data_IF_577169029710
#
_entry.id   IF_577169029710
#
_cell.length_a   1.000
_cell.length_b   1.000
_cell.length_c   1.000
_cell.angle_alpha   90.00
_cell.angle_beta   90.00
_cell.angle_gamma   90.00
#
_symmetry.space_group_name_H-M   'P 1'
#
loop_
_entity.id
_entity.type
_entity.pdbx_description
1 polymer ?
#
# COMPACT_ATOMS: atom_id res chain seq x y z
N UNK A 1 7.85 -19.86 -3.10
CA UNK A 1 8.09 -21.04 -3.31
C UNK A 1 6.30 -21.49 -2.12
N UNK A 2 5.91 -21.88 -3.02
CA UNK A 2 4.82 -22.86 -2.52
C UNK A 2 5.56 -24.01 -1.32
N UNK A 3 4.57 -23.71 -0.58
CA UNK A 3 4.83 -24.83 0.50
C UNK A 3 4.47 -26.29 0.49
N UNK A 4 3.74 -27.13 -0.29
CA UNK A 4 2.97 -27.91 -0.67
C UNK A 4 2.72 -29.56 0.35
N UNK A 5 4.17 -29.42 0.93
CA UNK A 5 4.32 -30.55 2.57
C UNK A 5 3.33 -29.62 3.72
N UNK A 6 2.99 -28.39 3.29
CA UNK A 6 2.15 -27.82 4.56
C UNK A 6 0.55 -27.47 4.27
N UNK A 7 0.54 -27.83 3.48
CA UNK A 7 -0.97 -28.31 2.82
C UNK A 7 -1.96 -29.02 3.99
N UNK A 8 -1.88 -29.88 4.37
CA UNK A 8 -2.43 -30.33 5.06
C UNK A 8 -2.85 -29.89 6.26
N UNK A 9 -2.00 -28.36 7.11
CA UNK A 9 -2.11 -27.44 8.35
C UNK A 9 -3.28 -26.59 7.44
N UNK A 10 -2.83 -25.85 6.10
CA UNK A 10 -4.36 -25.20 5.04
C UNK A 10 -5.24 -25.67 5.34
N UNK A 11 -5.85 -26.99 5.52
CA UNK A 11 -6.95 -27.63 5.92
C UNK A 11 -7.94 -26.72 6.70
N UNK A 12 -6.99 -26.88 7.94
CA UNK A 12 -7.17 -26.77 9.29
C UNK A 12 -7.58 -25.33 9.39
N UNK A 13 -6.98 -24.31 8.78
CA UNK A 13 -6.63 -23.11 8.93
C UNK A 13 -8.23 -22.63 7.80
N UNK A 14 -8.04 -23.38 6.88
CA UNK A 14 -9.74 -23.04 5.52
C UNK A 14 -10.87 -22.92 6.78
N UNK A 15 -10.65 -24.44 7.40
CA UNK A 15 -11.76 -24.97 8.07
C UNK A 15 -12.04 -23.48 9.05
N UNK A 16 -11.33 -23.10 9.86
CA UNK A 16 -11.40 -21.62 11.23
C UNK A 16 -12.01 -20.55 10.33
N UNK A 17 -11.26 -20.39 9.26
CA UNK A 17 -11.44 -18.93 8.52
C UNK A 17 -12.81 -18.91 8.20
N UNK A 18 -12.94 -20.10 7.25
CA UNK A 18 -14.59 -20.96 6.73
C UNK A 18 -15.55 -19.84 7.99
N UNK A 19 -15.29 -20.60 9.03
CA UNK A 19 -16.79 -20.76 10.10
C UNK A 19 -16.04 -19.32 10.39
N UNK A 20 -15.28 -18.56 10.89
CA UNK A 20 -15.54 -17.32 10.82
C UNK A 20 -16.02 -16.37 9.98
N UNK A 21 -15.64 -16.81 8.42
CA UNK A 21 -16.10 -16.08 7.33
C UNK A 21 -17.75 -16.08 7.51
N UNK A 22 -18.57 -17.78 8.14
CA UNK A 22 -19.99 -17.66 8.11
C UNK A 22 -19.79 -17.18 9.24
N UNK A 23 -19.86 -17.12 10.26
CA UNK A 23 -20.42 -16.33 11.62
C UNK A 23 -20.65 -15.11 10.82
N UNK A 24 -19.84 -14.50 9.92
CA UNK A 24 -20.37 -13.10 9.92
C UNK A 24 -21.45 -12.95 8.64
N UNK A 25 -21.65 -13.68 7.55
CA UNK A 25 -22.35 -13.80 6.47
C UNK A 25 -24.05 -14.28 7.19
N UNK A 26 -23.92 -15.01 8.41
CA UNK A 26 -25.13 -15.27 9.34
C UNK A 26 -25.27 -14.41 9.93
N UNK A 27 -24.62 -13.58 10.07
CA UNK A 27 -25.03 -12.16 11.10
C UNK A 27 -24.79 -12.50 12.49
N UNK A 28 -24.23 -13.52 13.19
CA UNK A 28 -23.48 -14.01 14.25
C UNK A 28 -22.65 -13.28 15.46
N UNK A 29 -21.49 -13.01 14.03
CA UNK A 29 -20.42 -11.97 14.28
C UNK A 29 -21.16 -10.14 13.86
N UNK A 30 -21.30 -9.65 15.02
CA UNK A 30 -21.19 -8.14 14.63
C UNK A 30 -20.99 -7.18 13.73
N UNK A 31 -21.49 -6.74 12.61
CA UNK A 31 -20.71 -6.20 11.85
C UNK A 31 -21.22 -4.63 12.15
N UNK A 32 -20.73 -3.51 11.65
CA UNK A 32 -21.03 -2.31 12.04
C UNK A 32 -21.00 -1.31 10.53
N UNK A 33 -22.48 -0.85 10.39
CA UNK A 33 -22.14 -0.18 8.98
C UNK A 33 -21.83 1.87 9.26
N UNK A 34 -21.38 2.24 8.29
CA UNK A 34 -21.42 3.71 8.80
C UNK A 34 -22.23 4.56 7.54
N UNK A 35 -22.92 5.96 7.78
CA UNK A 35 -23.52 6.57 6.88
C UNK A 35 -22.77 7.28 6.21
N UNK A 36 -21.66 7.27 6.81
CA UNK A 36 -20.49 7.83 6.06
C UNK A 36 -19.51 6.69 5.18
N UNK A 37 -19.83 7.53 3.67
CA UNK A 37 -19.03 6.26 2.46
C UNK A 37 -17.64 5.44 3.09
N UNK A 38 -17.69 4.76 3.09
CA UNK A 38 -16.35 3.50 3.70
C UNK A 38 -15.86 3.16 2.16
N UNK A 39 -14.60 3.21 1.84
CA UNK A 39 -13.99 2.52 0.81
C UNK A 39 -12.71 2.03 1.03
N UNK A 40 -13.03 0.23 1.14
CA UNK A 40 -11.71 -0.12 1.50
C UNK A 40 -11.23 -1.11 0.49
N UNK A 41 -9.96 -0.55 0.68
CA UNK A 41 -8.60 -1.49 -0.29
C UNK A 41 -7.97 -2.21 0.64
N UNK A 42 -8.02 -3.75 0.29
CA UNK A 42 -7.19 -4.59 0.51
C UNK A 42 -6.92 -5.71 -0.18
N UNK A 43 -6.07 -7.10 0.35
CA UNK A 43 -6.06 -8.07 -0.79
C UNK A 43 -6.29 -9.25 -0.11
N UNK A 44 -6.30 -10.53 -0.57
CA UNK A 44 -6.38 -11.88 0.20
C UNK A 44 -5.21 -12.68 0.77
N UNK A 45 -4.06 -11.93 -0.25
CA UNK A 45 -2.36 -12.54 0.47
C UNK A 45 -2.16 -11.71 1.88
N UNK A 46 -0.87 -12.16 2.53
CA UNK A 46 -0.23 -11.63 2.94
C UNK A 46 1.01 -10.76 2.29
N UNK A 47 1.03 -10.90 0.95
CA UNK A 47 1.89 -10.05 -0.08
C UNK A 47 1.74 -8.77 -0.31
N UNK A 48 2.42 -7.89 -0.56
CA UNK A 48 2.23 -7.05 -1.49
C UNK A 48 2.12 -6.25 -2.58
N UNK A 49 0.53 -6.60 -2.39
CA UNK A 49 -0.46 -6.43 -3.61
C UNK A 49 -0.69 -5.04 -4.38
N UNK A 50 -0.08 -3.96 -3.80
CA UNK A 50 -0.06 -2.64 -4.46
C UNK A 50 -0.59 -1.94 -3.61
N UNK A 51 -1.28 -2.45 -2.62
CA UNK A 51 -2.39 -1.49 -1.39
C UNK A 51 -1.98 0.22 -1.23
N UNK A 52 -0.88 0.52 -0.72
CA UNK A 52 -0.57 1.38 -0.86
C UNK A 52 -0.56 2.98 -1.33
N UNK A 53 -0.32 2.39 -2.95
CA UNK A 53 0.01 3.01 -3.86
C UNK A 53 -2.07 3.59 -4.56
N UNK A 54 -2.68 2.38 -4.16
CA UNK A 54 -4.05 2.52 -4.50
C UNK A 54 -4.82 3.18 -3.52
N UNK A 55 -4.21 3.23 -1.99
CA UNK A 55 -4.80 4.15 -1.32
C UNK A 55 -4.41 5.74 -1.32
N UNK A 56 -2.87 5.79 -1.59
CA UNK A 56 -2.90 7.47 -1.72
C UNK A 56 -3.97 7.40 -3.15
N UNK A 57 -4.02 7.11 -4.30
CA UNK A 57 -4.70 7.20 -5.49
C UNK A 57 -6.19 7.45 -4.89
N UNK A 58 -6.81 7.29 -4.02
CA UNK A 58 -8.19 7.19 -3.96
C UNK A 58 -8.04 8.44 -3.15
N UNK A 59 -7.34 8.66 -2.00
CA UNK A 59 -7.51 9.70 -0.89
C UNK A 59 -7.33 10.48 -1.68
N UNK A 60 -6.44 11.19 -2.52
CA UNK A 60 -5.87 12.26 -3.20
C UNK A 60 -7.04 12.77 -4.11
N UNK A 61 -7.68 11.77 -4.83
CA UNK A 61 -8.69 11.75 -6.24
C UNK A 61 -9.98 12.17 -5.23
N UNK A 62 -9.64 11.88 -4.10
CA UNK A 62 -11.47 11.99 -3.60
C UNK A 62 -10.89 13.35 -2.44
N UNK A 63 -10.19 13.54 -2.24
CA UNK A 63 -9.55 14.89 -1.70
C UNK A 63 -10.04 16.07 -2.26
N UNK A 64 -9.96 15.96 -3.53
CA UNK A 64 -10.41 17.29 -4.66
C UNK A 64 -11.90 17.75 -4.30
N UNK A 65 -12.70 16.89 -3.67
CA UNK A 65 -13.99 17.37 -3.73
C UNK A 65 -14.69 16.85 -2.30
N UNK A 66 -14.18 15.89 -1.56
CA UNK A 66 -14.76 15.76 -0.96
C UNK A 66 -14.01 15.60 0.71
N UNK A 67 -14.07 15.88 1.82
CA UNK A 67 -13.47 15.81 3.07
C UNK A 67 -12.86 14.29 3.40
N UNK A 68 -11.78 14.05 3.31
CA UNK A 68 -11.32 12.84 2.95
C UNK A 68 -10.52 12.15 4.13
N UNK A 69 -10.90 11.19 4.47
CA UNK A 69 -10.14 10.59 5.81
C UNK A 69 -9.19 9.30 5.29
N UNK A 70 -8.53 8.78 5.77
CA UNK A 70 -7.90 7.91 5.26
C UNK A 70 -6.99 6.73 7.22
N UNK A 71 -7.57 5.62 6.99
CA UNK A 71 -7.80 4.72 8.58
C UNK A 71 -6.76 3.80 8.04
N UNK A 72 -5.30 3.79 9.05
CA UNK A 72 -4.66 2.85 8.96
C UNK A 72 -4.39 2.09 10.02
N UNK A 73 -3.74 0.89 10.06
CA UNK A 73 -3.85 -0.06 11.31
C UNK A 73 -2.57 0.58 12.36
N UNK A 74 -1.45 1.37 11.60
CA UNK A 74 -0.48 2.08 11.98
C UNK A 74 0.31 0.49 12.74
N UNK A 75 0.79 -0.15 11.93
CA UNK A 75 1.63 -1.68 11.79
C UNK A 75 2.54 -1.06 12.30
N UNK A 76 3.51 -1.90 13.41
CA UNK A 76 4.65 -1.49 14.12
C UNK A 76 5.10 -0.69 14.85
N UNK A 77 4.26 0.24 14.95
CA UNK A 77 3.90 1.42 15.94
C UNK A 77 3.94 1.58 17.82
N UNK A 78 4.49 1.91 18.81
CA UNK A 78 4.78 2.45 19.91
C UNK A 78 3.45 2.59 20.82
N UNK A 79 2.61 3.95 20.08
CA UNK A 79 1.48 3.89 20.15
C UNK A 79 0.07 2.98 20.17
N UNK A 80 -1.07 3.26 21.05
CA UNK A 80 -2.31 2.46 20.92
C UNK A 80 -3.24 3.19 20.97
N UNK A 81 -4.17 2.86 20.56
CA UNK A 81 -5.16 3.15 20.34
C UNK A 81 -5.81 4.45 19.34
N UNK A 82 -7.04 5.27 18.88
CA UNK A 82 -7.03 6.28 17.77
C UNK A 82 -5.77 7.43 18.15
N UNK A 83 -5.42 7.73 16.58
CA UNK A 83 -4.40 9.09 16.57
C UNK A 83 -4.67 9.10 15.71
N UNK A 84 -4.35 10.64 15.00
CA UNK A 84 -4.19 11.45 13.98
C UNK A 84 -2.73 11.91 13.74
N UNK A 85 -2.17 11.51 12.14
CA UNK A 85 -0.72 12.20 11.76
C UNK A 85 -0.84 13.34 11.46
N UNK A 86 -0.04 14.03 12.39
CA UNK A 86 0.60 15.46 12.40
C UNK A 86 2.06 15.78 11.97
N UNK A 87 2.78 16.60 11.93
CA UNK A 87 4.02 17.19 12.09
C UNK A 87 4.93 16.77 13.10
N UNK A 88 4.48 16.60 14.04
CA UNK A 88 4.93 15.93 15.28
C UNK A 88 4.98 14.44 15.43
N UNK A 89 4.52 13.69 14.59
CA UNK A 89 4.56 12.16 14.26
C UNK A 89 5.77 11.70 13.61
N UNK A 90 6.02 10.30 13.82
CA UNK A 90 7.16 9.81 13.39
C UNK A 90 6.76 8.20 13.03
N UNK A 91 7.53 7.36 12.20
CA UNK A 91 7.09 6.04 12.06
C UNK A 91 6.86 5.57 13.28
N UNK A 92 7.44 5.71 14.23
CA UNK A 92 7.38 4.86 15.65
C UNK A 92 6.04 5.11 16.15
N UNK A 93 5.94 6.31 16.41
CA UNK A 93 4.30 6.99 16.60
C UNK A 93 2.76 6.01 15.77
N UNK A 94 3.34 6.59 14.70
CA UNK A 94 1.98 6.72 13.68
C UNK A 94 2.12 5.09 12.76
N UNK A 95 3.57 4.33 12.80
CA UNK A 95 3.19 3.62 12.04
C UNK A 95 4.32 3.83 10.83
N UNK A 96 5.00 2.84 9.42
CA UNK A 96 5.65 3.35 8.49
C UNK A 96 4.22 3.88 7.53
N UNK A 97 3.15 3.13 7.43
CA UNK A 97 2.04 3.63 5.93
C UNK A 97 1.83 4.86 6.50
N UNK A 98 1.21 5.09 7.82
CA UNK A 98 0.75 6.33 7.98
C UNK A 98 1.76 7.59 7.62
N UNK A 99 3.13 7.38 8.32
CA UNK A 99 4.06 8.24 7.87
C UNK A 99 4.28 8.68 6.45
N UNK A 100 4.58 7.84 5.83
CA UNK A 100 4.62 7.42 4.21
C UNK A 100 3.45 8.23 3.65
N UNK A 101 2.14 8.16 3.96
CA UNK A 101 0.97 8.94 3.01
C UNK A 101 1.41 10.78 4.10
N UNK A 102 1.36 10.74 5.15
CA UNK A 102 1.83 11.98 5.44
C UNK A 102 2.64 12.97 5.43
N UNK A 103 4.19 12.06 4.95
CA UNK A 103 5.22 12.88 4.31
C UNK A 103 4.81 13.20 2.91
N UNK A 104 4.16 12.43 2.11
CA UNK A 104 3.80 12.76 0.97
C UNK A 104 2.81 13.93 0.81
N UNK A 105 1.92 13.37 0.87
CA UNK A 105 0.25 14.69 1.51
C UNK A 105 0.21 15.80 2.60
N UNK A 106 0.58 15.44 3.22
CA UNK A 106 0.95 16.10 4.30
C UNK A 106 -1.13 16.32 5.07
N UNK A 107 -1.22 17.98 5.18
CA UNK A 107 -2.65 18.05 5.56
C UNK A 107 -3.60 17.73 4.60
N UNK A 108 -3.01 17.25 3.33
CA UNK A 108 -4.26 17.55 2.10
C UNK A 108 -5.78 16.67 2.59
N UNK A 109 -5.55 15.38 3.39
CA UNK A 109 -6.69 14.50 3.87
C UNK A 109 -6.28 14.01 5.01
N UNK A 110 -7.09 13.51 5.98
CA UNK A 110 -6.83 12.93 7.35
C UNK A 110 -6.28 11.76 7.37
N UNK A 111 -5.03 11.68 8.14
CA UNK A 111 -4.50 10.27 8.13
C UNK A 111 -4.68 9.63 9.70
N UNK A 112 -5.18 8.53 9.93
CA UNK A 112 -5.70 8.00 11.46
C UNK A 112 -5.32 7.08 11.27
N UNK A 113 -4.82 6.39 12.62
CA UNK A 113 -4.33 5.35 12.92
C UNK A 113 -4.96 4.88 13.90
N UNK A 114 -5.27 3.00 13.89
CA UNK A 114 -6.09 2.68 14.96
C UNK A 114 -5.87 1.14 14.82
N UNK A 115 -5.87 0.03 15.86
CA UNK A 115 -5.83 -1.02 15.82
C UNK A 115 -7.20 -1.64 15.91
N UNK A 116 -8.15 -1.03 16.44
CA UNK A 116 -9.69 -1.38 16.40
C UNK A 116 -9.82 -0.71 15.17
N UNK A 117 -10.55 -0.98 14.26
CA UNK A 117 -10.98 -0.21 12.82
C UNK A 117 -12.65 0.32 13.15
N UNK A 118 -13.42 -0.67 13.89
CA UNK A 118 -14.81 0.19 14.06
C UNK A 118 -14.92 1.75 15.36
N UNK A 119 -14.26 1.66 16.04
CA UNK A 119 -14.32 2.27 17.11
C UNK A 119 -13.80 3.52 16.57
N UNK A 120 -12.29 3.42 15.55
CA UNK A 120 -11.41 4.53 14.88
C UNK A 120 -11.83 4.60 13.93
N UNK A 121 -12.92 3.99 13.03
CA UNK A 121 -13.92 4.44 11.91
C UNK A 121 -14.40 5.60 12.66
N UNK A 122 -14.88 5.23 13.69
CA UNK A 122 -15.96 6.44 14.18
C UNK A 122 -15.77 7.45 14.74
N UNK A 123 -14.82 7.32 15.81
CA UNK A 123 -14.10 8.72 16.33
C UNK A 123 -13.51 9.77 15.01
N UNK A 124 -12.80 8.39 13.92
CA UNK A 124 -12.49 9.62 12.94
C UNK A 124 -13.46 10.06 12.38
N UNK A 125 -14.67 9.71 11.64
CA UNK A 125 -15.27 10.48 10.86
C UNK A 125 -15.96 11.25 12.05
N UNK A 126 -15.98 11.14 13.16
CA UNK A 126 -17.37 12.05 14.11
C UNK A 126 -16.51 13.49 14.43
N UNK A 127 -15.02 13.11 15.32
CA UNK A 127 -13.84 14.03 15.27
C UNK A 127 -13.60 14.93 14.06
N UNK A 128 -13.13 14.33 13.15
CA UNK A 128 -13.09 15.21 11.93
C UNK A 128 -14.33 15.64 10.58
N UNK A 129 -15.48 15.41 10.85
CA UNK A 129 -16.06 15.24 10.30
C UNK A 129 -16.34 15.27 9.11
N UNK A 130 -15.67 13.70 8.64
CA UNK A 130 -15.38 13.09 7.10
C UNK A 130 -16.67 12.81 6.69
N UNK A 131 -16.39 13.20 5.01
CA UNK A 131 -17.43 12.67 3.96
C UNK A 131 -16.90 11.37 3.30
N UNK A 132 -15.85 11.21 3.31
CA UNK A 132 -15.51 9.38 2.81
C UNK A 132 -14.48 8.89 3.82
N UNK A 133 -14.18 8.08 4.06
CA UNK A 133 -13.19 7.31 4.54
C UNK A 133 -12.78 6.14 3.55
N UNK A 134 -11.46 5.84 3.69
CA UNK A 134 -10.57 5.17 3.17
C UNK A 134 -10.08 3.89 3.81
N UNK A 135 -9.89 2.97 4.30
CA UNK A 135 -9.80 2.18 4.85
C UNK A 135 -8.51 1.20 3.98
N UNK A 136 -7.18 1.21 4.78
CA UNK A 136 -5.85 0.21 4.63
C UNK A 136 -6.40 -0.58 5.19
N UNK A 137 -5.60 -1.75 4.47
CA UNK A 137 -6.09 -3.41 4.29
C UNK A 137 -6.39 -4.18 5.43
N UNK A 138 -7.98 -3.42 5.46
CA UNK A 138 -9.36 -4.06 6.06
C UNK A 138 -10.41 -5.19 5.60
N UNK A 139 -9.75 -5.95 4.51
CA UNK A 139 -10.77 -6.48 3.79
C UNK A 139 -10.42 -7.75 4.99
N UNK A 140 -10.05 -8.19 5.28
CA UNK A 140 -10.32 -9.38 6.46
C UNK A 140 -11.20 -8.57 8.27
N UNK A 141 -11.39 -7.24 7.95
CA UNK A 141 -12.15 -6.71 9.11
C UNK A 141 -13.53 -6.96 8.95
N UNK A 142 -14.18 -7.87 9.20
CA UNK A 142 -15.14 -7.90 8.88
C UNK A 142 -16.55 -7.45 9.81
N UNK A 143 -16.10 -7.05 11.17
CA UNK A 143 -16.50 -5.96 12.02
C UNK A 143 -16.73 -4.76 11.40
N UNK A 144 -16.14 -4.29 10.26
CA UNK A 144 -16.50 -3.03 9.36
C UNK A 144 -17.03 -3.39 8.44
N UNK A 145 -18.41 -3.22 7.72
CA UNK A 145 -19.09 -3.11 6.54
C UNK A 145 -18.95 -2.04 6.02
N UNK A 146 -17.87 -2.07 4.86
CA UNK A 146 -18.04 -1.37 4.06
C UNK A 146 -18.56 -1.12 3.17
N UNK A 147 -19.33 0.36 2.35
CA UNK A 147 -20.51 -0.38 1.11
C UNK A 147 -19.54 -0.12 0.28
N UNK A 148 -18.06 0.35 0.37
CA UNK A 148 -17.31 -0.39 -0.77
C UNK A 148 -16.04 -1.20 -0.87
N UNK A 149 -15.88 -2.57 -1.39
CA UNK A 149 -14.60 -3.43 -1.90
C UNK A 149 -14.25 -3.31 -2.99
N UNK A 150 -12.17 -3.01 -2.83
CA UNK A 150 -11.56 -2.88 -4.20
C UNK A 150 -10.20 -3.75 -3.82
N UNK A 151 -10.66 -5.42 -4.23
CA UNK A 151 -9.66 -6.26 -3.83
C UNK A 151 -8.41 -5.94 -5.09
N UNK A 152 -7.54 -5.64 -4.29
CA UNK A 152 -5.81 -6.06 -5.14
C UNK A 152 -5.77 -7.07 -5.45
N UNK A 153 -4.72 -7.41 -6.41
CA UNK A 153 -4.14 -9.09 -6.73
C UNK A 153 -2.93 -8.32 -7.64
N UNK A 154 -1.88 -9.43 -7.15
CA UNK A 154 -0.49 -8.80 -8.12
C UNK A 154 -0.79 -9.43 -9.37
N UNK A 155 -0.29 -9.01 -10.42
CA UNK A 155 -0.41 -9.64 -12.05
C UNK A 155 0.58 -10.62 -11.85
N UNK A 156 1.93 -10.99 -11.22
CA UNK A 156 2.63 -12.21 -11.19
C UNK A 156 2.34 -13.32 -10.22
N UNK A 157 1.54 -12.57 -9.13
CA UNK A 157 1.00 -13.84 -8.17
C UNK A 157 -0.53 -13.53 -8.00
N UNK A 158 -1.23 -13.97 -8.48
CA UNK A 158 -2.83 -13.49 -8.29
C UNK A 158 -3.35 -14.79 -7.97
N UNK A 159 -4.49 -14.11 -6.80
CA UNK A 159 -5.07 -14.46 -5.51
C UNK A 159 -5.70 -16.50 -6.33
N UNK A 160 -6.50 -16.00 -7.93
CA UNK A 160 -7.16 -17.61 -8.36
C UNK A 160 -6.19 -18.59 -8.29
N UNK A 161 -4.26 -18.48 -8.41
CA UNK A 161 -3.61 -19.39 -8.52
C UNK A 161 -2.85 -19.67 -7.11
N UNK A 162 -3.20 -19.12 -6.05
CA UNK A 162 -2.47 -19.35 -5.06
C UNK A 162 -3.26 -20.26 -3.53
N UNK A 163 -2.53 -20.49 -2.72
CA UNK A 163 -3.44 -21.50 -1.66
C UNK A 163 -3.36 -20.88 -0.46
N UNK A 164 -3.97 -21.46 0.64
CA UNK A 164 -4.32 -20.99 1.80
C UNK A 164 -3.12 -21.04 2.55
N UNK A 165 -2.77 -20.28 3.42
CA UNK A 165 -1.52 -20.37 4.40
C UNK A 165 -1.90 -21.29 5.06
N UNK A 166 -0.64 -22.41 5.61
CA UNK A 166 0.67 -22.12 5.66
C UNK A 166 1.43 -22.89 3.79
N UNK A 167 0.15 -23.43 3.32
CA UNK A 167 0.83 -23.84 2.11
C UNK A 167 1.09 -22.63 1.00
N UNK A 168 0.48 -21.81 1.10
CA UNK A 168 0.71 -20.48 0.26
C UNK A 168 0.42 -19.33 1.06
N UNK A 169 -0.28 -18.29 0.27
CA UNK A 169 -0.09 -16.75 1.09
C UNK A 169 -1.00 -16.09 1.31
N UNK A 170 -2.39 -16.65 0.54
CA UNK A 170 -3.63 -16.69 1.01
C UNK A 170 -4.40 -16.50 2.49
N UNK A 171 -4.70 -15.32 2.76
CA UNK A 171 -5.55 -15.13 4.52
C UNK A 171 -6.86 -15.80 4.41
N UNK A 172 -7.71 -15.88 3.46
CA UNK A 172 -8.70 -16.66 2.79
C UNK A 172 -9.02 -17.26 2.08
N UNK A 173 -10.15 -18.18 1.88
CA UNK A 173 -10.04 -18.46 0.26
C UNK A 173 -10.78 -17.80 -0.75
N UNK A 174 -10.36 -17.78 -1.87
CA UNK A 174 -10.25 -17.32 -2.78
C UNK A 174 -12.15 -16.89 -2.85
N UNK A 175 -12.71 -17.75 -2.47
CA UNK A 175 -14.44 -17.01 -2.51
C UNK A 175 -14.71 -15.65 -1.85
N UNK A 176 -13.24 -15.45 -0.92
CA UNK A 176 -13.57 -13.57 -0.39
C UNK A 176 -13.80 -12.65 -1.45
N UNK A 177 -12.72 -12.71 -2.09
CA UNK A 177 -13.31 -12.07 -3.64
C UNK A 177 -14.70 -11.51 -3.84
N UNK A 178 -15.66 -12.63 -3.95
CA UNK A 178 -16.95 -12.42 -4.19
C UNK A 178 -17.31 -10.73 -3.49
N UNK A 179 -16.97 -10.02 -2.07
CA UNK A 179 -16.78 -9.30 -0.86
C UNK A 179 -16.93 -7.71 -2.27
N UNK A 180 -16.02 -7.69 -3.52
CA UNK A 180 -15.63 -7.03 -3.88
C UNK A 180 -16.42 -6.29 -4.68
N UNK A 181 -16.50 -4.65 -4.82
CA UNK A 181 -17.31 -4.38 -5.85
C UNK A 181 -15.95 -4.54 -7.27
N UNK A 182 -14.68 -4.01 -7.05
CA UNK A 182 -13.72 -3.56 -7.94
C UNK A 182 -12.40 -4.69 -7.37
N UNK A 183 -12.75 -5.40 -8.57
CA UNK A 183 -11.05 -6.35 -8.46
C UNK A 183 -10.02 -5.66 -9.14
N UNK A 184 -9.07 -5.17 -8.37
CA UNK A 184 -7.86 -4.56 -9.40
C UNK A 184 -6.58 -5.89 -9.85
N UNK A 185 -6.28 -5.90 -10.68
CA UNK A 185 -5.11 -6.54 -11.11
C UNK A 185 -4.07 -5.47 -11.13
N UNK A 186 -2.74 -5.24 -10.05
CA UNK A 186 -1.88 -4.48 -9.77
C UNK A 186 -0.50 -5.08 -10.34
N UNK A 187 0.41 -4.09 -10.93
CA UNK A 187 1.68 -4.32 -10.71
C UNK A 187 1.52 -5.28 -12.05
N UNK A 188 0.68 -4.81 -13.38
CA UNK A 188 1.12 -4.68 -14.46
C UNK A 188 2.10 -4.15 -15.23
N UNK A 189 2.54 -5.09 -16.52
CA UNK A 189 3.68 -4.79 -17.02
C UNK A 189 3.16 -3.54 -18.50
N UNK A 190 3.67 -2.98 -18.30
CA UNK A 190 3.51 -1.47 -19.00
C UNK A 190 3.04 -2.22 -20.55
N UNK A 191 3.40 -3.10 -21.15
CA UNK A 191 3.30 -3.90 -22.23
C UNK A 191 2.16 -4.97 -22.30
N UNK A 192 1.09 -4.76 -21.71
CA UNK A 192 0.09 -5.66 -21.42
C UNK A 192 -1.12 -5.55 -22.16
N UNK A 193 -0.78 -6.65 -22.81
CA UNK A 193 -2.10 -6.63 -24.11
C UNK A 193 -3.84 -7.30 -23.47
N UNK A 194 -4.70 -6.97 -24.91
CA UNK A 194 -5.89 -6.99 -23.83
C UNK A 194 -5.92 -8.57 -23.53
N UNK A 195 -5.56 -9.62 -24.49
CA UNK A 195 -5.16 -10.93 -24.44
C UNK A 195 -5.11 -11.36 -23.59
N UNK A 196 -4.18 -10.87 -22.67
CA UNK A 196 -3.74 -11.19 -21.05
C UNK A 196 -4.87 -10.53 -20.43
N UNK A 197 -5.15 -9.43 -20.25
CA UNK A 197 -6.39 -8.83 -19.97
C UNK A 197 -7.31 -9.65 -19.80
N UNK A 198 -8.23 -10.25 -21.07
CA UNK A 198 -9.08 -11.65 -21.08
C UNK A 198 -8.43 -13.06 -20.10
N UNK A 199 -7.50 -13.17 -20.50
CA UNK A 199 -7.04 -14.25 -19.54
C UNK A 199 -7.28 -13.80 -18.39
N UNK A 200 -7.00 -12.48 -17.82
CA UNK A 200 -7.12 -12.62 -16.07
C UNK A 200 -8.54 -12.24 -16.00
N UNK A 201 -9.38 -11.67 -16.58
CA UNK A 201 -10.89 -11.70 -16.90
C UNK A 201 -11.74 -13.03 -16.37
N UNK A 202 -11.18 -14.16 -17.07
CA UNK A 202 -11.78 -15.57 -17.52
C UNK A 202 -11.06 -16.18 -16.26
N UNK A 203 -10.16 -16.07 -15.29
CA UNK A 203 -9.74 -16.41 -14.48
C UNK A 203 -10.43 -16.11 -13.13
N UNK A 204 -10.88 -15.07 -13.04
CA UNK A 204 -11.11 -14.11 -11.69
C UNK A 204 -13.13 -14.57 -11.32
N UNK A 205 -13.29 -14.82 -13.48
CA UNK A 205 -14.56 -15.31 -13.39
C UNK A 205 -15.50 -14.03 -12.55
N UNK A 206 -15.47 -12.66 -12.44
CA UNK A 206 -16.22 -11.61 -12.11
C UNK A 206 -17.75 -12.05 -12.12
N UNK A 207 -18.15 -11.53 -10.60
CA UNK A 207 -19.90 -11.70 -10.60
C UNK A 207 -20.48 -10.63 -11.06
N UNK A 208 -21.62 -10.69 -11.33
CA UNK A 208 -22.63 -9.26 -12.36
C UNK A 208 -22.40 -8.04 -12.19
N UNK A 209 -22.15 -7.67 -10.36
CA UNK A 209 -21.69 -6.69 -9.83
C UNK A 209 -19.81 -6.53 -9.91
N UNK A 210 -19.14 -6.77 -10.29
CA UNK A 210 -17.66 -6.36 -10.03
C UNK A 210 -17.03 -6.29 -11.45
N UNK A 211 -16.69 -5.07 -11.52
CA UNK A 211 -15.81 -4.99 -12.19
C UNK A 211 -14.78 -4.91 -12.38
N UNK A 212 -13.41 -5.59 -13.20
CA UNK A 212 -12.21 -5.63 -13.32
C UNK A 212 -11.41 -4.38 -14.01
N UNK A 213 -10.46 -4.17 -13.20
CA UNK A 213 -9.39 -2.86 -13.86
C UNK A 213 -7.91 -3.58 -13.55
N UNK A 214 -7.07 -2.78 -14.62
CA UNK A 214 -5.36 -3.39 -14.47
C UNK A 214 -5.05 -1.73 -14.18
N UNK A 215 -4.05 -2.33 -13.40
CA UNK A 215 -2.86 -1.14 -12.79
C UNK A 215 -1.83 -1.45 -12.80
N UNK A 216 -0.63 -0.68 -13.32
CA UNK A 216 1.08 -0.52 -13.20
C UNK A 216 1.49 0.12 -12.13
N UNK A 217 2.84 0.44 -11.84
CA UNK A 217 2.91 1.12 -11.01
C UNK A 217 4.42 2.23 -12.05
N UNK A 218 3.90 3.12 -11.67
CA UNK A 218 5.30 3.97 -12.54
C UNK A 218 5.90 4.53 -11.33
N UNK A 219 6.89 5.52 -11.54
CA UNK A 219 7.30 5.89 -10.64
C UNK A 219 7.52 7.65 -11.12
N UNK A 220 7.76 8.61 -10.13
CA UNK A 220 6.93 9.79 -10.36
C UNK A 220 8.51 10.59 -11.24
N UNK A 221 8.08 11.80 -11.81
CA UNK A 221 9.67 12.17 -12.72
C UNK A 221 10.78 13.19 -12.30
N UNK A 222 10.52 13.20 -10.92
CA UNK A 222 11.33 13.68 -9.83
C UNK A 222 11.56 12.84 -8.46
N UNK A 223 12.71 12.64 -8.15
CA UNK A 223 13.16 12.17 -6.91
C UNK A 223 13.20 12.80 -6.01
N UNK A 224 12.76 13.33 -4.55
CA UNK A 224 12.09 14.08 -3.35
C UNK A 224 13.54 14.20 -2.40
N UNK A 225 13.85 15.03 -1.71
CA UNK A 225 14.47 14.84 0.07
C UNK A 225 13.63 16.27 0.63
N UNK A 226 14.03 16.24 1.69
CA UNK A 226 13.34 17.44 2.63
C UNK A 226 12.47 18.67 2.35
N UNK A 227 13.14 19.51 1.82
CA UNK A 227 13.04 20.60 1.05
C UNK A 227 13.20 20.92 -0.90
N UNK A 228 13.57 19.80 -1.51
CA UNK A 228 13.98 19.36 -2.56
C UNK A 228 13.57 18.75 -3.68
N UNK A 229 13.63 18.49 -4.67
CA UNK A 229 13.60 17.71 -5.42
C UNK A 229 14.34 17.55 -6.66
N UNK A 230 15.07 16.64 -7.35
CA UNK A 230 15.53 16.13 -8.65
C UNK A 230 15.05 15.78 -9.57
N UNK A 231 14.83 16.45 -10.94
CA UNK A 231 13.89 15.32 -11.79
C UNK A 231 14.84 14.42 -12.38
N UNK A 232 14.26 12.96 -12.49
CA UNK A 232 14.73 11.65 -12.86
C UNK A 232 15.96 11.90 -13.85
N UNK A 233 16.05 12.16 -15.05
CA UNK A 233 16.65 12.31 -15.84
C UNK A 233 18.22 12.50 -15.10
N UNK A 234 18.30 13.74 -14.87
CA UNK A 234 19.70 14.19 -14.00
C UNK A 234 20.22 13.19 -13.05
N UNK A 235 19.45 12.08 -12.80
CA UNK A 235 20.07 10.90 -12.14
C UNK A 235 21.95 10.32 -12.56
N UNK A 236 21.32 10.86 -14.03
CA UNK A 236 22.59 10.13 -14.78
C UNK A 236 23.90 11.14 -14.55
N UNK A 237 23.90 12.28 -13.75
CA UNK A 237 25.12 12.88 -13.33
C UNK A 237 25.66 12.41 -12.17
N UNK A 238 25.14 11.64 -11.16
CA UNK A 238 25.43 11.25 -9.85
C UNK A 238 26.04 9.84 -9.67
N UNK A 239 26.87 9.60 -8.81
CA UNK A 239 27.07 8.16 -8.42
C UNK A 239 26.14 7.98 -7.02
N UNK A 240 25.31 7.26 -6.83
CA UNK A 240 23.89 6.45 -5.83
C UNK A 240 24.01 5.79 -5.45
N UNK A 241 24.49 5.93 -4.00
CA UNK A 241 24.20 4.89 -3.11
C UNK A 241 22.45 4.71 -2.87
N UNK A 242 22.05 3.39 -3.27
CA UNK A 242 20.56 2.72 -3.35
C UNK A 242 20.72 2.23 -1.72
N UNK A 243 19.36 2.83 -1.18
CA UNK A 243 19.22 1.87 0.20
C UNK A 243 17.84 1.25 0.01
N UNK A 244 17.52 0.40 0.12
CA UNK A 244 16.36 -0.09 0.49
C UNK A 244 16.20 -1.31 1.55
N UNK A 245 15.19 -0.83 2.58
CA UNK A 245 14.40 -1.78 3.55
C UNK A 245 13.05 -2.63 3.22
N UNK A 246 13.33 -3.19 1.79
CA UNK A 246 11.90 -3.39 1.60
C UNK A 246 12.09 -4.79 0.72
N UNK A 247 10.62 -5.69 0.56
CA UNK A 247 10.51 -7.12 0.79
C UNK A 247 11.35 -7.39 -0.88
N UNK A 248 10.95 -6.80 -2.08
CA UNK A 248 11.51 -6.42 -3.47
C UNK A 248 12.19 -5.08 -4.02
N UNK A 249 13.39 -5.17 -3.98
CA UNK A 249 14.14 -4.00 -4.50
C UNK A 249 13.91 -4.44 -5.91
N UNK A 250 13.69 -5.24 -6.77
CA UNK A 250 14.16 -5.80 -8.12
C UNK A 250 13.17 -4.16 -9.04
N UNK A 251 11.94 -4.12 -9.17
CA UNK A 251 11.57 -2.76 -9.48
C UNK A 251 12.34 -1.98 -9.45
N UNK A 252 12.48 -1.43 -8.67
CA UNK A 252 13.37 -0.32 -8.34
C UNK A 252 14.90 0.16 -8.98
N UNK A 253 15.73 -1.12 -8.81
CA UNK A 253 16.76 -1.62 -9.20
C UNK A 253 16.58 -1.63 -10.88
N UNK A 254 15.66 -1.81 -11.41
CA UNK A 254 15.56 -2.03 -12.97
C UNK A 254 14.71 -0.83 -13.35
N UNK A 255 14.41 -0.04 -12.78
CA UNK A 255 13.82 1.55 -13.35
C UNK A 255 14.95 2.00 -13.26
N UNK A 256 15.51 2.40 -12.35
CA UNK A 256 16.99 2.94 -11.55
C UNK A 256 18.03 3.33 -12.42
N UNK A 257 18.32 1.81 -13.29
CA UNK A 257 18.99 1.22 -14.44
C UNK A 257 18.93 1.94 -15.73
N UNK A 258 17.71 2.33 -16.15
CA UNK A 258 17.57 3.09 -16.84
C UNK A 258 18.22 4.81 -17.09
N UNK A 259 18.64 5.57 -15.28
CA UNK A 259 18.83 6.38 -15.56
C UNK A 259 20.74 6.53 -15.28
N UNK A 260 20.69 5.54 -14.43
CA UNK A 260 22.24 5.41 -13.92
C UNK A 260 22.86 4.18 -13.85
N UNK A 261 23.81 4.33 -14.01
CA UNK A 261 24.77 2.58 -14.39
C UNK A 261 25.49 2.90 -12.79
N UNK A 262 25.94 3.69 -12.34
CA UNK A 262 26.56 4.52 -11.09
C UNK A 262 26.65 3.90 -9.85
N UNK A 263 25.25 2.75 -9.79
CA UNK A 263 24.84 2.47 -8.44
C UNK A 263 25.27 1.59 -7.70
N UNK A 264 25.64 1.79 -6.04
CA UNK A 264 25.63 1.02 -5.33
C UNK A 264 24.36 0.74 -4.44
N UNK A 265 24.14 -0.24 -4.11
CA UNK A 265 23.21 -1.06 -3.68
C UNK A 265 23.54 -1.52 -2.18
N UNK A 266 23.01 -0.38 -0.97
CA UNK A 266 22.94 -1.58 0.27
C UNK A 266 21.50 -1.74 0.66
N UNK A 267 21.27 -3.28 0.32
CA UNK A 267 20.10 -4.02 0.85
C UNK A 267 19.98 -4.60 2.36
N UNK A 268 18.94 -3.83 2.79
CA UNK A 268 18.42 -4.53 4.44
C UNK A 268 17.00 -5.39 4.34
N UNK A 269 16.84 -6.18 5.35
CA UNK A 269 15.92 -6.50 5.54
C UNK A 269 14.72 -5.59 5.49
N UNK A 270 13.06 -6.36 4.78
CA UNK A 270 11.60 -5.30 4.79
C UNK A 270 11.72 -5.33 6.30
N UNK A 271 11.39 -3.75 6.43
CA UNK A 271 10.98 -2.97 7.59
C UNK A 271 12.00 -3.02 8.35
N UNK A 272 13.20 -2.91 8.24
CA UNK A 272 14.56 -2.79 8.54
C UNK A 272 14.24 -1.31 9.88
N UNK A 273 14.45 -1.66 10.96
CA UNK A 273 14.87 -0.84 11.87
C UNK A 273 16.64 -0.20 12.21
N UNK A 274 16.72 0.89 10.88
CA UNK A 274 17.85 1.70 10.63
C UNK A 274 18.33 1.95 12.07
N UNK A 275 19.83 1.44 12.50
CA UNK A 275 20.30 1.86 13.93
C UNK A 275 21.54 2.60 13.42
N UNK A 276 22.01 3.22 14.49
CA UNK A 276 23.18 4.23 14.33
C UNK A 276 24.39 3.64 13.96
N UNK A 277 24.54 2.68 14.08
CA UNK A 277 25.69 2.04 13.31
C UNK A 277 25.28 1.65 11.91
N UNK A 278 24.26 1.13 11.46
CA UNK A 278 23.82 1.22 10.05
C UNK A 278 23.94 2.73 9.37
N UNK A 279 23.56 3.76 10.55
CA UNK A 279 23.67 5.24 9.48
C UNK A 279 25.13 5.08 9.68
N UNK A 280 26.09 5.38 10.45
CA UNK A 280 27.71 5.45 10.53
C UNK A 280 27.90 4.17 9.03
N UNK A 281 27.36 3.74 8.88
CA UNK A 281 27.99 3.05 7.26
C UNK A 281 27.63 3.16 6.44
N UNK A 282 26.12 3.47 6.47
CA UNK A 282 25.92 4.18 4.97
C UNK A 282 26.67 5.39 5.01
N UNK A 283 26.73 6.49 6.06
CA UNK A 283 28.08 7.47 5.52
C UNK A 283 29.14 7.39 5.13
N UNK A 284 29.52 6.44 5.75
CA UNK A 284 31.16 5.41 5.32
C UNK A 284 30.65 5.09 3.84
N UNK A 285 29.93 4.65 3.17
CA UNK A 285 29.53 4.09 1.35
C UNK A 285 29.73 5.61 1.27
N UNK A 286 28.73 6.25 1.57
CA UNK A 286 28.41 7.70 0.37
C UNK A 286 29.62 8.63 0.52
N UNK A 287 30.60 8.84 1.65
CA UNK A 287 31.60 9.17 1.31
C UNK A 287 33.00 8.36 0.25
N UNK A 288 33.03 6.90 -0.11
CA UNK A 288 33.58 6.67 -0.87
C UNK A 288 32.93 6.83 -1.81
N UNK A 289 31.70 7.82 -2.29
CA UNK A 289 31.35 8.02 -4.13
C UNK A 289 32.00 9.02 -4.02
N UNK A 290 31.97 9.50 -5.62
CA UNK A 290 32.38 10.78 -6.36
C UNK A 290 32.00 11.92 -5.87
N UNK A 291 32.26 13.26 -6.84
CA UNK A 291 32.12 14.39 -6.09
C UNK A 291 30.42 14.58 -6.35
N UNK A 292 29.67 14.33 -7.62
CA UNK A 292 28.81 14.37 -7.72
C UNK A 292 28.20 12.84 -7.21
N UNK A 293 27.70 12.80 -6.20
CA UNK A 293 26.70 11.96 -5.33
C UNK A 293 25.48 12.16 -4.38
N UNK A 294 24.51 10.80 -4.44
CA UNK A 294 23.20 11.21 -3.77
C UNK A 294 23.01 9.92 -3.23
N UNK A 295 22.11 9.74 -2.18
CA UNK A 295 21.57 9.16 -1.59
C UNK A 295 20.46 8.70 -1.89
N UNK A 296 20.11 7.42 -2.42
CA UNK A 296 18.29 7.26 -3.11
C UNK A 296 17.92 6.11 -2.07
N UNK A 297 16.38 6.28 -2.24
CA UNK A 297 15.57 5.44 -1.11
C UNK A 297 14.24 5.25 -1.48
N UNK A 298 13.55 4.41 -1.37
CA UNK A 298 12.06 4.06 -1.50
C UNK A 298 10.79 5.50 -0.07
N UNK A 299 10.41 5.82 -0.63
CA UNK A 299 9.66 6.05 0.43
C UNK A 299 9.15 5.76 1.27
N UNK A 300 8.76 4.00 1.46
CA UNK A 300 8.51 3.60 3.38
C UNK A 300 10.15 3.56 3.79
N UNK A 301 11.17 3.72 3.51
CA UNK A 301 12.61 3.43 4.03
C UNK A 301 13.12 4.90 4.36
N UNK A 302 12.44 6.07 3.39
CA UNK A 302 12.52 7.50 3.76
C UNK A 302 11.70 8.22 4.94
N UNK A 303 10.99 7.47 5.62
CA UNK A 303 10.30 8.23 6.47
C UNK A 303 11.19 7.17 7.91
N UNK A 304 11.79 6.40 7.72
CA UNK A 304 12.45 5.67 8.77
C UNK A 304 14.06 6.49 8.98
N UNK A 305 14.81 6.53 7.81
CA UNK A 305 15.84 7.26 7.60
C UNK A 305 15.98 8.77 7.97
N UNK A 306 14.84 9.69 7.56
CA UNK A 306 14.95 10.98 7.93
C UNK A 306 14.79 11.50 9.51
N UNK A 307 14.59 10.21 10.21
CA UNK A 307 14.89 10.29 11.64
C UNK A 307 16.00 10.36 12.05
N UNK A 308 17.06 10.64 11.25
CA UNK A 308 18.53 10.91 11.77
C UNK A 308 19.02 11.91 11.12
N UNK A 309 19.29 12.97 11.61
CA UNK A 309 19.32 14.46 11.45
C UNK A 309 20.16 14.67 10.50
N UNK A 310 21.50 13.96 10.75
CA UNK A 310 22.62 13.87 9.13
C UNK A 310 22.23 13.47 8.26
N UNK A 311 21.68 12.55 8.00
CA UNK A 311 20.64 11.88 6.92
C UNK A 311 19.50 13.00 6.20
N UNK A 312 19.20 13.54 7.22
CA UNK A 312 17.33 14.40 6.26
C UNK A 312 17.79 15.17 5.62
N UNK A 313 19.05 15.77 5.10
CA UNK A 313 19.05 16.59 3.81
C UNK A 313 20.04 16.04 2.68
N UNK A 314 19.77 14.96 3.22
CA UNK A 314 21.02 13.90 1.92
C UNK A 314 20.11 13.05 1.65
N UNK A 315 19.10 12.12 2.17
CA UNK A 315 18.34 11.17 1.40
C UNK A 315 17.04 11.66 0.53
N UNK A 316 16.92 11.35 -0.87
CA UNK A 316 16.49 11.48 -1.21
C UNK A 316 15.41 10.03 -1.46
N UNK A 317 14.13 10.19 -1.89
CA UNK A 317 13.36 9.03 -2.08
C UNK A 317 12.94 8.80 -3.30
N UNK A 318 11.81 7.94 -3.90
CA UNK A 318 11.46 8.01 -5.01
C UNK A 318 9.88 7.97 -5.04
N UNK A 319 9.37 8.92 -5.31
CA UNK A 319 7.42 8.05 -5.20
C UNK A 319 7.14 7.08 -6.39
N UNK A 320 6.12 6.34 -5.88
CA UNK A 320 5.33 5.48 -6.85
C UNK A 320 4.01 5.97 -6.85
N UNK A 321 3.78 5.86 -8.02
CA UNK A 321 2.17 6.27 -8.58
C UNK A 321 2.01 5.00 -9.34
N UNK A 322 0.24 4.99 -9.40
CA UNK A 322 -0.61 4.04 -9.53
C UNK A 322 -1.13 4.63 -11.13
N UNK A 323 -0.73 3.52 -12.67
CA UNK A 323 -1.37 4.36 -13.58
C UNK A 323 -2.43 3.27 -13.66
N UNK A 324 -4.07 3.40 -13.95
CA UNK A 324 -4.62 2.65 -14.16
C UNK A 324 -5.43 2.69 -15.37
N UNK A 325 -5.74 1.41 -15.97
CA UNK A 325 -6.07 0.93 -17.46
C UNK A 325 -8.00 1.78 -16.90
N UNK A 326 -8.22 2.40 -18.37
CA UNK A 326 -9.65 2.89 -18.12
C UNK A 326 -9.94 3.81 -16.67
N UNK A 327 -9.13 4.88 -16.15
CA UNK A 327 -9.03 5.95 -15.46
C UNK A 327 -10.04 6.35 -14.84
N UNK A 328 -10.43 6.97 -16.21
CA UNK A 328 -11.86 7.29 -15.99
C UNK A 328 -13.38 7.05 -15.68
N UNK A 329 -13.95 5.11 -16.17
CA UNK A 329 -14.34 4.53 -16.17
C UNK A 329 -14.42 4.41 -14.01
N UNK A 330 -13.17 4.26 -14.03
CA UNK A 330 -12.87 3.65 -12.41
C UNK A 330 -13.42 4.70 -11.20
N UNK A 331 -12.66 6.47 -11.70
CA UNK A 331 -13.07 7.06 -11.50
C UNK A 331 -14.74 7.56 -11.06
N UNK A 332 -15.44 7.33 -11.93
CA UNK A 332 -16.85 7.46 -12.17
C UNK A 332 -17.21 6.80 -11.26
N UNK A 333 -17.04 5.27 -11.00
CA UNK A 333 -17.80 4.22 -10.15
C UNK A 333 -17.32 4.67 -8.76
N UNK A 334 -16.03 4.96 -8.75
CA UNK A 334 -15.88 5.74 -7.37
C UNK A 334 -16.66 6.84 -6.51
N UNK A 335 -16.74 7.93 -7.57
CA UNK A 335 -17.43 9.20 -7.10
C UNK A 335 -19.14 8.85 -7.08
N UNK A 336 -19.72 8.03 -8.14
CA UNK A 336 -21.14 7.25 -7.96
C UNK A 336 -21.40 6.90 -6.78
N UNK A 337 -20.43 5.87 -6.27
CA UNK A 337 -20.69 5.56 -4.83
C UNK A 337 -20.99 6.87 -3.90
N UNK A 338 -19.48 7.36 -3.42
CA UNK A 338 -18.96 8.73 -2.85
C UNK A 338 -20.70 9.37 -2.60
N UNK A 339 -21.47 9.73 -3.92
CA UNK A 339 -21.74 11.20 -3.86
C UNK A 339 -23.79 10.32 -3.58
N UNK A 340 -24.14 8.54 -3.86
CA UNK A 340 -24.92 8.45 -3.38
C UNK A 340 -25.23 7.76 -1.89
N UNK A 341 -24.32 7.66 -1.24
CA UNK A 341 -24.33 7.67 0.32
C UNK A 341 -23.74 8.98 1.24
#
# INVERSE_FOLDING_TARGET
>A
MKRWYLYPFSLGYHFVTSLRNLMYDWGISKSTTFKTPIINVGNLSVGGSGKSPMVMYLAEFLSKTYKTGVLSRGYGRITKGYGITNYDSNYKTVGDEAMQLFERFKNKFVIGVSEERVPGAKKMIDDMDLNVLVLDDAYQHRAIKPGFNILMTDYNDPYFKDFLLPAGDLRESRSGARRAQIIMVSKCPNDLTDEKKQYYISRIKPQHHQKVFFSSIGYDENVYAHNQFLPDNNLSYYDILLITGIANPKPLLNHLSKFSQRVKHLKFKDHHNFSDQDIKNIIAEYKKLGEYKLILTTEKDYVRLKTFDYLRELVYYWPINVHIDKKEEFNQIILSYVSKN
#
